data_IF_155571200574
#
_entry.id   IF_155571200574
#
_cell.length_a   1.000
_cell.length_b   1.000
_cell.length_c   1.000
_cell.angle_alpha   90.00
_cell.angle_beta   90.00
_cell.angle_gamma   90.00
#
_symmetry.space_group_name_H-M   'P 1'
#
loop_
_entity.id
_entity.type
_entity.pdbx_description
1 polymer ?
#
# COMPACT_ATOMS: atom_id res chain seq x y z
N UNK A 1 25.99 18.26 -50.32
CA UNK A 1 26.34 17.61 -48.45
C UNK A 1 25.01 18.04 -47.44
N UNK A 2 24.20 16.74 -47.52
CA UNK A 2 22.91 17.10 -46.88
C UNK A 2 23.35 16.91 -45.00
N UNK A 3 23.42 18.01 -44.81
CA UNK A 3 23.06 18.10 -42.92
C UNK A 3 21.98 17.62 -42.40
N UNK A 4 22.16 16.45 -41.78
CA UNK A 4 21.35 15.69 -41.10
C UNK A 4 20.65 16.85 -39.72
N UNK A 5 19.46 16.96 -39.54
CA UNK A 5 19.19 17.54 -38.75
C UNK A 5 18.77 17.02 -37.19
N UNK A 6 19.57 17.09 -36.09
CA UNK A 6 18.97 16.28 -34.71
C UNK A 6 18.00 16.59 -34.34
N UNK A 7 16.73 16.44 -34.83
CA UNK A 7 15.67 17.03 -33.52
C UNK A 7 15.06 16.58 -32.17
N UNK A 8 15.92 16.98 -31.67
CA UNK A 8 16.35 16.42 -30.20
C UNK A 8 13.89 16.42 -29.86
N UNK A 9 13.39 14.94 -29.91
CA UNK A 9 12.59 14.80 -29.47
C UNK A 9 12.32 15.46 -28.08
N UNK A 10 10.87 16.16 -28.28
CA UNK A 10 10.37 16.83 -26.96
C UNK A 10 10.14 15.95 -25.43
N UNK A 11 10.99 15.96 -24.65
CA UNK A 11 11.02 15.32 -23.25
C UNK A 11 9.07 15.21 -23.14
N UNK A 12 8.81 13.62 -23.08
CA UNK A 12 7.37 13.38 -22.96
C UNK A 12 7.33 13.82 -21.43
N UNK A 13 6.08 14.57 -21.07
CA UNK A 13 5.86 15.27 -20.21
C UNK A 13 5.91 13.99 -18.96
N UNK A 14 6.67 13.96 -18.48
CA UNK A 14 6.40 12.99 -17.23
C UNK A 14 5.16 12.75 -16.52
N UNK A 15 4.41 12.05 -16.55
CA UNK A 15 3.36 12.31 -15.45
C UNK A 15 3.51 12.27 -14.01
N UNK A 16 3.83 13.54 -13.51
CA UNK A 16 4.01 14.07 -12.43
C UNK A 16 3.19 14.26 -11.04
N UNK A 17 2.84 12.96 -10.22
CA UNK A 17 1.75 12.78 -9.45
C UNK A 17 2.30 13.27 -8.16
N UNK A 18 2.02 14.08 -7.08
CA UNK A 18 2.39 13.96 -5.94
C UNK A 18 2.90 12.90 -5.24
N UNK A 19 3.59 12.62 -4.14
CA UNK A 19 3.85 11.00 -3.49
C UNK A 19 4.26 9.55 -4.65
N UNK A 20 4.15 10.08 -5.94
CA UNK A 20 4.26 8.66 -7.10
C UNK A 20 5.97 9.43 -7.29
N UNK A 21 6.26 8.22 -7.31
CA UNK A 21 7.88 8.20 -8.29
C UNK A 21 7.79 6.94 -9.55
N UNK A 22 8.60 7.58 -11.04
CA UNK A 22 8.51 6.29 -11.90
C UNK A 22 9.71 5.51 -11.28
N UNK A 23 8.78 4.25 -11.34
CA UNK A 23 10.09 3.12 -11.08
C UNK A 23 11.67 3.04 -12.19
N UNK A 24 12.88 2.91 -11.84
CA UNK A 24 13.78 2.71 -12.59
C UNK A 24 13.92 1.55 -13.96
N UNK A 25 13.31 0.57 -13.36
CA UNK A 25 13.11 -0.60 -14.51
C UNK A 25 12.22 -0.56 -15.60
N UNK A 26 10.57 0.07 -15.37
CA UNK A 26 9.83 -0.48 -16.37
C UNK A 26 8.65 1.01 -16.32
N UNK A 27 9.56 1.91 -15.40
CA UNK A 27 8.56 3.49 -15.71
C UNK A 27 7.44 3.08 -15.02
N UNK A 28 6.76 2.18 -14.33
CA UNK A 28 5.66 1.91 -13.37
C UNK A 28 5.62 3.51 -12.42
N UNK A 29 4.49 3.92 -11.94
CA UNK A 29 4.20 4.57 -11.24
C UNK A 29 4.34 3.78 -9.46
N UNK A 30 5.37 4.04 -8.99
CA UNK A 30 5.05 3.57 -7.58
C UNK A 30 4.76 4.63 -6.47
N UNK A 31 4.21 4.31 -5.19
CA UNK A 31 3.88 4.95 -4.51
C UNK A 31 4.37 4.09 -3.08
N UNK A 32 4.99 4.86 -2.30
CA UNK A 32 5.49 4.82 -0.82
C UNK A 32 4.17 3.73 -0.17
N UNK A 33 4.86 2.73 0.98
CA UNK A 33 3.81 1.86 1.67
C UNK A 33 3.32 2.45 3.12
N UNK A 34 4.33 4.21 3.09
CA UNK A 34 4.50 4.57 4.78
C UNK A 34 5.14 3.86 5.55
N UNK A 35 6.43 2.52 4.80
CA UNK A 35 7.20 1.74 5.23
C UNK A 35 8.38 2.16 4.88
N UNK A 36 9.39 3.17 4.97
CA UNK A 36 10.62 2.85 3.83
C UNK A 36 11.41 2.07 3.59
N UNK A 37 11.32 0.90 5.36
CA UNK A 37 12.43 0.01 4.63
C UNK A 37 11.46 -1.07 3.82
N UNK A 38 10.29 -1.38 4.23
CA UNK A 38 9.45 -2.56 3.27
C UNK A 38 9.54 -2.16 1.95
N UNK A 39 9.20 -0.19 1.81
CA UNK A 39 9.49 -0.11 0.10
C UNK A 39 10.59 -0.29 -0.30
N UNK A 40 12.03 -0.98 0.11
CA UNK A 40 13.37 -0.77 0.01
C UNK A 40 13.31 -1.90 -0.39
N UNK A 41 12.84 -3.24 0.43
CA UNK A 41 12.48 -4.52 0.58
C UNK A 41 11.63 -5.13 -1.17
N UNK A 42 10.60 -4.10 -1.41
CA UNK A 42 9.74 -4.64 -2.37
C UNK A 42 10.12 -4.23 -3.63
N UNK A 43 11.20 -3.10 -4.05
CA UNK A 43 11.69 -2.85 -5.29
C UNK A 43 11.43 -1.30 -5.54
N UNK A 44 11.53 -0.81 -4.46
CA UNK A 44 11.18 0.51 -3.88
C UNK A 44 9.75 1.38 -3.79
N UNK A 45 8.99 0.47 -3.55
CA UNK A 45 7.39 0.81 -3.37
C UNK A 45 6.32 -0.24 -3.76
N UNK A 46 5.00 0.38 -4.10
CA UNK A 46 3.92 -0.10 -4.45
C UNK A 46 3.64 0.32 -6.29
N UNK A 47 3.33 -0.78 -7.01
CA UNK A 47 3.02 -0.90 -8.22
C UNK A 47 1.55 0.24 -8.08
N UNK A 48 1.44 1.48 -9.03
CA UNK A 48 0.34 2.03 -9.48
C UNK A 48 -0.88 0.76 -10.02
N UNK A 49 -2.34 0.40 -9.91
CA UNK A 49 -3.17 -0.43 -10.60
C UNK A 49 -2.89 -1.96 -10.14
N UNK A 50 -2.33 -2.30 -9.33
CA UNK A 50 -2.35 -3.66 -7.85
C UNK A 50 -2.61 -3.57 -6.86
N UNK A 51 -3.21 -4.96 -6.65
CA UNK A 51 -3.13 -5.52 -5.49
C UNK A 51 -2.24 -6.04 -4.67
N UNK A 52 -2.17 -5.50 -3.53
CA UNK A 52 -1.14 -5.62 -2.23
C UNK A 52 -1.97 -6.39 -1.43
N UNK A 53 -1.28 -7.92 -1.07
CA UNK A 53 -1.97 -8.68 0.16
C UNK A 53 -1.15 -8.89 1.06
N UNK A 54 -1.73 -8.64 2.49
CA UNK A 54 -1.13 -8.97 3.76
C UNK A 54 -1.39 -9.87 3.84
N UNK A 55 -0.87 -10.50 4.72
CA UNK A 55 -1.44 -12.12 5.40
C UNK A 55 -0.97 -12.12 7.10
N UNK A 56 -1.88 -12.14 8.16
CA UNK A 56 -1.55 -11.63 8.70
C UNK A 56 -1.56 -12.55 10.03
N UNK A 57 -0.78 -12.33 10.75
CA UNK A 57 -0.15 -13.57 11.96
C UNK A 57 -2.24 -13.50 12.68
N UNK A 58 -1.72 -14.66 14.24
CA UNK A 58 -2.54 -14.94 14.61
C UNK A 58 -3.55 -13.65 15.59
N UNK A 59 -2.87 -12.71 15.46
CA UNK A 59 -3.70 -11.39 16.83
C UNK A 59 -3.91 -10.67 15.45
N UNK A 60 -3.28 -10.14 14.30
CA UNK A 60 -3.51 -9.08 12.98
C UNK A 60 -3.32 -7.59 13.43
N UNK A 61 -2.12 -7.84 14.70
CA UNK A 61 -2.05 -6.06 15.19
C UNK A 61 -1.13 -5.50 14.12
N UNK A 62 0.20 -6.34 13.38
CA UNK A 62 1.22 -6.30 12.43
C UNK A 62 0.45 -5.26 11.23
N UNK A 63 -0.75 -6.42 10.79
CA UNK A 63 -1.22 -5.97 9.40
C UNK A 63 -1.98 -4.88 9.69
N UNK A 64 -2.36 -4.49 10.37
CA UNK A 64 -3.88 -3.36 10.97
C UNK A 64 -2.34 -2.10 11.14
N UNK A 65 -1.20 -2.38 11.84
CA UNK A 65 -0.33 -1.17 11.69
C UNK A 65 0.30 -0.91 10.32
N UNK A 66 0.50 -2.20 9.64
CA UNK A 66 0.95 -1.23 7.97
C UNK A 66 -0.31 -1.07 7.49
N UNK A 67 -1.58 -1.19 7.53
CA UNK A 67 -2.40 -0.15 6.71
C UNK A 67 -2.83 0.56 7.28
N UNK A 68 -2.33 1.50 8.67
CA UNK A 68 -2.46 2.13 9.04
C UNK A 68 -1.21 3.60 8.81
N UNK A 69 -0.21 2.83 8.36
CA UNK A 69 0.87 3.34 7.71
C UNK A 69 0.73 3.78 6.38
N UNK A 70 -0.02 2.50 5.47
CA UNK A 70 -0.25 3.39 4.29
C UNK A 70 -1.68 4.17 3.98
N UNK A 71 -2.24 4.15 5.07
CA UNK A 71 -3.17 5.31 5.31
C UNK A 71 -2.48 6.39 5.18
N UNK A 72 -1.61 6.62 6.47
CA UNK A 72 -1.10 7.70 6.82
C UNK A 72 -0.34 8.26 6.05
N UNK A 73 0.27 7.63 5.20
CA UNK A 73 1.06 8.11 3.97
C UNK A 73 0.14 8.98 2.51
N UNK A 74 -1.18 8.18 2.60
CA UNK A 74 -1.71 8.47 1.79
C UNK A 74 -2.53 9.87 2.33
N UNK A 75 -2.58 10.46 3.20
CA UNK A 75 -2.88 11.98 3.94
C UNK A 75 -1.61 12.73 3.95
N UNK A 76 -0.52 12.09 4.16
CA UNK A 76 0.96 13.09 4.03
C UNK A 76 0.91 13.48 2.42
N UNK A 77 0.98 12.61 1.64
CA UNK A 77 1.38 12.79 0.20
C UNK A 77 -0.05 13.52 -0.63
N UNK A 78 -1.43 13.71 0.00
CA UNK A 78 -2.25 14.30 -0.59
C UNK A 78 -3.18 13.21 -1.48
N UNK A 79 -2.96 11.83 -1.25
CA UNK A 79 -3.68 11.03 -2.26
C UNK A 79 -5.12 10.77 -1.56
N UNK A 80 -6.14 10.74 -2.90
CA UNK A 80 -7.58 10.07 -1.89
C UNK A 80 -7.61 8.78 -1.49
N UNK A 81 -8.00 8.69 0.12
CA UNK A 81 -8.26 7.30 0.59
C UNK A 81 -9.71 6.83 0.82
N UNK A 82 -9.51 5.48 0.49
CA UNK A 82 -11.17 4.64 0.42
C UNK A 82 -10.51 3.49 1.60
N UNK A 83 -11.39 3.31 2.50
CA UNK A 83 -10.96 2.64 3.91
C UNK A 83 -12.80 1.50 4.13
N UNK A 84 -12.29 0.80 3.99
CA UNK A 84 -13.36 -0.23 4.60
C UNK A 84 -12.71 -1.29 5.66
N UNK A 85 -13.56 -1.56 6.44
CA UNK A 85 -13.53 -2.61 7.57
C UNK A 85 -15.04 -2.98 7.77
N UNK A 86 -15.30 -4.41 7.82
CA UNK A 86 -16.41 -5.08 9.06
C UNK A 86 -15.62 -5.11 10.33
N UNK A 87 -14.92 -5.72 10.28
CA UNK A 87 -14.25 -5.48 12.18
C UNK A 87 -14.56 -4.74 12.75
N UNK A 88 -13.93 -3.78 12.45
CA UNK A 88 -13.40 -2.65 13.29
C UNK A 88 -14.19 -1.57 12.30
N UNK A 89 -14.87 -0.71 13.05
CA UNK A 89 -15.31 0.84 12.56
C UNK A 89 -13.91 1.58 11.87
N UNK A 90 -14.42 1.74 10.53
CA UNK A 90 -13.03 2.78 9.88
C UNK A 90 -12.89 3.74 10.48
N UNK A 91 -13.79 4.58 11.06
CA UNK A 91 -13.58 6.23 11.44
C UNK A 91 -12.71 6.06 12.05
N UNK A 92 -12.82 4.83 13.51
CA UNK A 92 -11.88 4.96 14.86
C UNK A 92 -10.22 4.49 13.92
N UNK A 93 -10.48 3.40 13.17
CA UNK A 93 -9.01 3.34 12.30
C UNK A 93 -8.00 4.46 11.70
N UNK A 94 -9.20 5.85 11.31
CA UNK A 94 -8.87 7.15 10.97
C UNK A 94 -8.31 7.94 11.64
N UNK A 95 -8.95 7.99 12.95
CA UNK A 95 -8.13 8.47 13.98
C UNK A 95 -7.58 8.15 14.72
N UNK A 96 -6.96 6.98 14.86
CA UNK A 96 -5.58 6.44 15.02
C UNK A 96 -4.46 6.22 14.24
N UNK A 97 -4.73 7.07 13.08
CA UNK A 97 -3.31 7.29 12.21
C UNK A 97 -2.42 7.92 12.81
N UNK A 98 -1.14 6.80 12.85
CA UNK A 98 0.19 7.41 13.56
C UNK A 98 0.55 8.75 12.83
N UNK A 99 1.12 10.01 13.49
CA UNK A 99 1.72 10.95 13.86
C UNK A 99 3.06 11.14 12.53
N UNK A 100 3.24 12.04 11.34
CA UNK A 100 4.38 11.90 10.80
C UNK A 100 5.41 12.68 11.70
N UNK A 101 6.32 12.58 11.93
CA UNK A 101 7.53 12.84 12.11
C UNK A 101 8.02 14.13 11.29
N UNK A 102 7.70 14.67 11.15
CA UNK A 102 8.30 16.23 10.27
C UNK A 102 9.65 16.99 10.73
N UNK A 103 10.10 16.65 11.20
CA UNK A 103 11.95 16.60 11.97
C UNK A 103 12.44 15.42 11.62
N UNK A 104 12.73 15.02 10.66
CA UNK A 104 13.70 13.94 10.39
C UNK A 104 14.89 14.44 11.18
N UNK A 105 15.74 14.05 12.31
CA UNK A 105 16.69 13.89 12.61
C UNK A 105 17.59 13.70 11.42
N UNK A 106 18.16 14.44 10.83
CA UNK A 106 19.05 14.14 9.54
C UNK A 106 20.10 12.65 9.87
N UNK A 107 20.76 12.01 9.21
CA UNK A 107 21.83 11.36 9.46
C UNK A 107 22.75 11.96 10.63
N UNK A 108 22.80 11.34 11.89
CA UNK A 108 23.54 11.75 13.06
C UNK A 108 24.31 13.05 12.41
N UNK A 109 23.80 14.26 12.86
CA UNK A 109 25.30 15.26 13.15
C UNK A 109 26.10 15.13 12.24
N UNK A 110 26.50 15.01 11.24
CA UNK A 110 28.27 14.75 11.02
C UNK A 110 28.88 16.01 12.28
N UNK A 111 29.13 15.02 13.17
CA UNK A 111 30.18 16.30 14.44
C UNK A 111 31.36 17.10 13.85
N UNK A 112 30.31 18.45 13.59
CA UNK A 112 31.22 19.43 13.54
C UNK A 112 32.40 19.59 14.78
N UNK A 113 32.71 18.76 15.06
CA UNK A 113 34.45 19.03 15.85
C UNK A 113 35.16 19.22 14.85
N UNK A 114 35.30 20.48 14.62
CA UNK A 114 36.86 20.43 14.39
C UNK A 114 38.41 20.23 15.41
N UNK A 115 39.02 18.99 15.15
CA UNK A 115 39.88 18.45 15.66
C UNK A 115 40.82 17.62 14.94
N UNK A 116 41.90 18.09 14.93
CA UNK A 116 42.85 16.88 14.03
C UNK A 116 43.36 15.76 14.51
N UNK A 117 43.42 14.69 13.54
CA UNK A 117 44.19 13.54 13.70
C UNK A 117 43.40 12.12 13.98
N UNK A 118 43.36 11.13 13.25
CA UNK A 118 44.75 10.76 12.76
C UNK A 118 43.85 9.51 11.49
N UNK A 119 45.01 9.43 11.09
CA UNK A 119 44.99 8.61 9.40
C UNK A 119 45.13 6.49 10.12
N UNK A 120 43.69 6.63 10.57
CA UNK A 120 43.41 5.22 10.80
C UNK A 120 43.84 4.26 9.58
N UNK A 121 45.12 3.40 9.33
CA UNK A 121 45.53 2.78 9.01
C UNK A 121 45.03 1.32 8.60
N UNK A 122 43.78 0.83 9.03
CA UNK A 122 43.13 -0.35 9.02
C UNK A 122 41.98 -0.89 8.22
N UNK A 123 40.98 0.38 7.74
CA UNK A 123 39.90 0.63 7.74
C UNK A 123 40.07 1.55 6.14
N UNK A 124 41.31 1.80 5.13
CA UNK A 124 41.04 2.08 4.08
C UNK A 124 39.89 1.60 3.09
N UNK A 125 39.75 0.37 3.48
CA UNK A 125 38.82 -0.87 2.17
C UNK A 125 37.71 0.08 2.33
N UNK A 126 37.21 0.42 3.00
CA UNK A 126 35.68 0.88 3.47
C UNK A 126 35.67 2.74 2.70
N UNK A 127 36.80 3.04 2.76
CA UNK A 127 36.55 4.55 2.17
C UNK A 127 35.99 4.84 0.86
N UNK A 128 36.08 3.57 -0.04
CA UNK A 128 36.01 3.79 -1.07
C UNK A 128 34.43 3.05 -1.89
N UNK A 129 33.74 2.60 -0.60
CA UNK A 129 32.26 1.61 -0.96
C UNK A 129 31.65 2.96 -1.42
N UNK A 130 31.02 3.20 -2.25
CA UNK A 130 29.77 3.99 -3.27
C UNK A 130 28.98 4.36 -1.59
N UNK A 131 29.28 5.28 -0.98
CA UNK A 131 28.36 5.62 -0.16
C UNK A 131 26.73 5.95 -0.85
N UNK A 132 25.61 5.19 -0.31
CA UNK A 132 24.75 5.12 -1.51
C UNK A 132 24.47 6.80 -1.32
N UNK A 133 24.30 7.45 -2.39
CA UNK A 133 23.86 8.78 -2.57
C UNK A 133 22.60 8.83 -3.06
N UNK A 134 21.65 8.68 -2.08
CA UNK A 134 19.72 8.73 -2.51
C UNK A 134 20.10 10.09 -3.34
N UNK A 135 19.83 9.68 -4.30
CA UNK A 135 19.52 11.01 -5.69
C UNK A 135 18.84 11.84 -5.25
N UNK A 136 19.29 13.58 -5.07
CA UNK A 136 18.28 14.71 -4.16
C UNK A 136 17.17 14.91 -5.32
N UNK A 137 16.21 14.36 -5.15
CA UNK A 137 15.16 14.62 -5.29
C UNK A 137 14.21 15.17 -4.65
N UNK A 138 13.98 16.66 -4.71
CA UNK A 138 13.51 17.21 -3.39
C UNK A 138 12.12 16.82 -2.62
N UNK A 139 11.78 15.69 -3.02
CA UNK A 139 10.15 15.52 -2.65
C UNK A 139 10.72 13.95 -1.52
N UNK A 140 10.79 14.02 -0.30
CA UNK A 140 10.48 12.94 0.22
C UNK A 140 9.69 11.20 0.08
N UNK A 141 10.03 10.54 -0.68
CA UNK A 141 9.36 9.18 -1.13
C UNK A 141 8.31 8.73 -0.23
N UNK A 142 8.81 8.48 0.93
CA UNK A 142 7.42 8.07 1.94
C UNK A 142 8.17 8.38 3.54
N UNK A 143 7.46 8.67 4.45
CA UNK A 143 7.67 9.53 5.74
C UNK A 143 7.56 8.35 6.65
N UNK A 144 8.55 8.92 8.25
CA UNK A 144 8.32 8.40 9.10
C UNK A 144 7.53 8.87 9.98
N UNK A 145 7.03 7.86 10.74
CA UNK A 145 5.98 7.84 11.73
C UNK A 145 5.96 7.63 13.38
N UNK A 146 5.33 8.50 14.19
CA UNK A 146 5.83 8.25 15.18
C UNK A 146 4.31 7.50 16.19
N UNK A 147 4.45 6.25 16.35
CA UNK A 147 3.31 5.23 17.13
C UNK A 147 2.85 5.78 18.07
N UNK A 148 3.57 7.03 19.09
CA UNK A 148 3.04 6.93 19.97
C UNK A 148 2.18 8.49 20.56
N UNK A 149 1.96 8.62 19.24
CA UNK A 149 1.08 9.98 18.74
C UNK A 149 0.29 9.74 17.90
N UNK A 150 -1.38 10.40 17.77
CA UNK A 150 -2.01 10.17 16.79
C UNK A 150 -1.73 11.47 15.77
N UNK A 151 -2.40 11.36 14.50
CA UNK A 151 -2.18 12.28 13.08
C UNK A 151 -3.29 13.56 13.75
N UNK A 152 -3.10 14.75 13.21
CA UNK A 152 -4.24 15.38 13.76
C UNK A 152 -5.48 15.39 12.30
N UNK A 153 -6.35 15.34 12.90
CA UNK A 153 -8.03 15.59 12.45
C UNK A 153 -8.00 16.79 11.26
N UNK A 154 -7.09 17.50 10.95
CA UNK A 154 -7.17 18.29 10.32
C UNK A 154 -6.61 18.29 9.12
N UNK A 155 -5.48 17.22 9.34
CA UNK A 155 -4.53 16.76 8.25
C UNK A 155 -5.36 15.71 7.62
N UNK A 156 -5.84 14.86 8.00
CA UNK A 156 -6.45 13.74 7.78
C UNK A 156 -7.78 14.44 6.93
N UNK A 157 -8.48 15.62 7.00
CA UNK A 157 -10.30 16.20 6.35
C UNK A 157 -9.62 16.70 5.38
N UNK A 158 -8.03 16.95 5.52
CA UNK A 158 -7.61 17.80 3.75
C UNK A 158 -7.67 16.89 2.61
N UNK A 159 -7.49 15.49 3.17
CA UNK A 159 -7.98 15.14 1.55
C UNK A 159 -9.20 14.27 1.35
N UNK A 160 -9.44 14.06 -0.02
CA UNK A 160 -10.90 13.01 0.00
C UNK A 160 -10.72 11.87 0.28
N UNK A 161 -11.43 11.57 1.93
CA UNK A 161 -11.47 10.27 2.23
C UNK A 161 -12.75 9.86 2.35
N UNK A 162 -12.90 8.59 2.28
CA UNK A 162 -14.20 7.78 2.39
C UNK A 162 -14.28 6.28 3.14
N UNK A 163 -15.17 6.55 4.16
CA UNK A 163 -15.19 5.18 4.88
C UNK A 163 -16.06 4.07 4.70
N UNK A 164 -16.10 2.87 4.30
CA UNK A 164 -17.14 1.93 4.43
C UNK A 164 -17.03 0.81 5.35
N UNK A 165 -18.22 0.74 6.52
CA UNK A 165 -18.34 -0.06 7.63
C UNK A 165 -19.09 -1.09 7.58
N UNK A 166 -19.25 -1.99 8.42
CA UNK A 166 -20.12 -3.36 8.59
C UNK A 166 -21.68 -2.99 8.18
N UNK A 167 -22.25 -2.06 8.43
CA UNK A 167 -23.27 -1.27 8.49
C UNK A 167 -23.64 -1.20 7.36
N UNK A 168 -22.62 -0.22 6.39
CA UNK A 168 -22.87 0.42 5.05
C UNK A 168 -22.57 -1.29 4.13
N UNK A 169 -22.41 -2.27 4.56
CA UNK A 169 -21.91 -3.53 4.16
C UNK A 169 -23.37 -4.45 3.88
N UNK A 170 -23.91 -4.53 4.98
CA UNK A 170 -25.45 -5.08 5.42
C UNK A 170 -26.82 -4.08 4.73
N UNK A 171 -26.73 -3.54 3.87
CA UNK A 171 -27.32 -2.69 3.02
C UNK A 171 -28.19 -3.65 2.09
N UNK A 172 -29.43 -4.41 1.71
CA UNK A 172 -30.27 -5.04 0.68
C UNK A 172 -29.49 -5.08 -0.68
N UNK A 173 -28.66 -5.73 -1.25
CA UNK A 173 -28.07 -5.46 -2.32
C UNK A 173 -28.55 -6.65 -3.29
N UNK A 174 -29.66 -6.43 -3.75
CA UNK A 174 -29.80 -7.79 -4.87
C UNK A 174 -29.25 -7.44 -6.13
N UNK A 175 -28.16 -8.50 -5.75
CA UNK A 175 -26.88 -8.73 -6.63
C UNK A 175 -27.30 -10.63 -7.44
N UNK A 176 -27.63 -10.43 -8.79
CA UNK A 176 -27.46 -11.57 -9.52
C UNK A 176 -26.55 -12.60 -9.40
N UNK A 177 -25.46 -11.96 -9.12
CA UNK A 177 -24.02 -12.50 -9.01
C UNK A 177 -23.66 -13.90 -7.75
N UNK A 178 -22.91 -14.95 -7.96
CA UNK A 178 -23.04 -15.45 -7.41
C UNK A 178 -21.64 -15.61 -6.57
N UNK A 179 -21.30 -14.59 -5.77
CA UNK A 179 -20.66 -13.84 -5.05
C UNK A 179 -21.71 -13.67 -3.61
N UNK A 180 -20.31 -13.13 -2.60
CA UNK A 180 -21.38 -13.16 -1.18
C UNK A 180 -21.41 -11.28 -1.50
N UNK A 181 -22.78 -10.95 -1.37
CA UNK A 181 -23.60 -9.89 -1.37
C UNK A 181 -22.64 -8.77 -0.55
N UNK A 182 -21.68 -8.95 0.48
CA UNK A 182 -20.58 -7.75 1.05
C UNK A 182 -19.59 -7.65 0.14
N UNK A 183 -19.22 -8.29 -0.42
CA UNK A 183 -17.99 -8.30 -1.60
C UNK A 183 -18.87 -8.12 -2.92
N UNK A 184 -19.79 -8.51 -3.39
CA UNK A 184 -20.44 -7.60 -4.66
C UNK A 184 -20.65 -6.39 -4.43
N UNK A 185 -21.31 -5.51 -3.17
CA UNK A 185 -21.50 -4.58 -2.95
C UNK A 185 -20.44 -3.38 -2.61
N UNK A 186 -19.22 -3.99 -1.89
CA UNK A 186 -17.91 -3.36 -1.75
C UNK A 186 -17.20 -3.42 -3.40
N UNK A 187 -17.48 -4.16 -4.03
CA UNK A 187 -16.73 -4.29 -5.47
C UNK A 187 -17.46 -2.93 -6.45
N UNK A 188 -18.39 -3.02 -6.33
CA UNK A 188 -19.34 -1.56 -6.74
C UNK A 188 -19.28 -0.11 -6.16
N UNK A 189 -18.54 -0.53 -4.72
CA UNK A 189 -18.53 0.45 -4.24
C UNK A 189 -17.17 1.04 -4.28
N UNK A 190 -16.39 0.31 -4.72
CA UNK A 190 -15.31 0.57 -5.14
C UNK A 190 -15.11 0.97 -7.04
N UNK A 191 -15.77 0.80 -7.71
CA UNK A 191 -15.83 1.45 -9.10
C UNK A 191 -16.56 2.40 -8.88
N UNK A 192 -17.78 2.45 -8.15
CA UNK A 192 -18.11 4.16 -8.09
C UNK A 192 -17.48 5.35 -7.62
N UNK A 193 -16.38 4.64 -6.53
CA UNK A 193 -15.09 5.78 -6.33
C UNK A 193 -13.96 5.92 -7.11
N UNK A 194 -13.85 4.84 -8.00
CA UNK A 194 -12.69 5.18 -9.30
C UNK A 194 -13.36 5.90 -10.24
N UNK A 195 -14.40 5.97 -10.89
CA UNK A 195 -15.33 6.62 -11.93
C UNK A 195 -16.06 8.11 -10.98
N UNK A 196 -15.99 8.45 -9.95
CA UNK A 196 -16.42 9.42 -9.29
C UNK A 196 -15.19 10.46 -8.84
N UNK A 197 -14.14 9.73 -8.46
CA UNK A 197 -12.98 10.72 -8.46
C UNK A 197 -12.25 10.58 -9.41
N UNK A 198 -12.86 10.16 -11.11
CA UNK A 198 -12.06 10.33 -11.90
C UNK A 198 -10.33 9.46 -12.17
N UNK A 199 -10.35 8.31 -11.49
CA UNK A 199 -9.12 7.46 -11.59
C UNK A 199 -9.19 6.66 -12.27
N UNK A 200 -10.00 6.98 -13.65
CA UNK A 200 -9.59 5.90 -14.81
C UNK A 200 -8.45 6.20 -15.58
N UNK A 201 -7.54 5.64 -16.18
CA UNK A 201 -6.22 5.75 -16.75
C UNK A 201 -5.90 6.11 -18.11
N UNK A 202 -8.21 6.02 -18.77
CA UNK A 202 -8.10 6.17 -20.08
C UNK A 202 -8.41 8.05 -20.14
N UNK A 203 -9.18 8.42 -18.80
CA UNK A 203 -9.38 9.72 -19.42
C UNK A 203 -8.54 10.66 -18.74
N UNK A 204 -8.35 11.97 -19.74
CA UNK A 204 -7.10 12.95 -19.51
C UNK A 204 -7.79 14.03 -18.50
N UNK A 205 -7.16 13.93 -17.21
CA UNK A 205 -7.38 15.49 -16.64
C UNK A 205 -5.77 16.45 -15.99
N UNK A 206 -6.17 17.39 -16.09
CA UNK A 206 -5.39 18.19 -15.79
C UNK A 206 -4.67 18.35 -14.21
N UNK A 207 -4.97 17.74 -14.02
CA UNK A 207 -4.60 17.25 -11.97
C UNK A 207 -4.97 15.67 -11.76
N UNK A 208 -4.02 14.98 -11.95
CA UNK A 208 -4.66 13.68 -11.11
C UNK A 208 -3.91 13.40 -9.75
N UNK A 209 -4.48 12.74 -9.07
CA UNK A 209 -4.68 12.27 -8.28
C UNK A 209 -4.42 10.55 -7.92
N UNK A 210 -3.95 10.23 -7.36
CA UNK A 210 -4.26 8.69 -6.57
C UNK A 210 -4.88 8.11 -5.63
N UNK A 211 -5.96 7.30 -5.90
CA UNK A 211 -6.25 6.35 -5.04
C UNK A 211 -6.06 5.30 -4.20
N UNK A 212 -5.93 5.32 -3.09
CA UNK A 212 -5.18 4.28 -1.89
C UNK A 212 -6.65 3.65 -1.37
N UNK A 213 -6.58 2.39 -1.56
CA UNK A 213 -7.77 1.27 -1.43
C UNK A 213 -7.09 0.55 0.12
N UNK A 214 -7.94 0.74 1.01
CA UNK A 214 -7.24 0.10 2.43
C UNK A 214 -8.64 -1.05 2.61
N UNK A 215 -8.34 -1.99 2.48
CA UNK A 215 -9.42 -2.98 3.19
C UNK A 215 -8.74 -3.86 4.50
N UNK A 216 -9.21 -3.94 5.77
CA UNK A 216 -8.79 -4.35 6.97
C UNK A 216 -9.90 -5.85 7.45
N UNK A 217 -8.77 -6.73 7.30
CA UNK A 217 -9.22 -8.21 7.74
C UNK A 217 -10.28 -9.14 6.73
N UNK A 218 -9.87 -8.52 5.60
CA UNK A 218 -11.13 -9.00 4.27
C UNK A 218 -11.00 -10.77 4.64
N UNK A 219 -12.36 -11.53 4.39
CA UNK A 219 -12.19 -12.74 4.98
C UNK A 219 -12.74 -13.19 6.29
N UNK A 220 -12.49 -12.19 7.24
CA UNK A 220 -12.92 -12.55 8.63
C UNK A 220 -14.62 -12.81 8.75
N UNK A 221 -14.77 -13.62 9.98
CA UNK A 221 -16.29 -14.02 9.83
C UNK A 221 -17.01 -12.86 9.94
N UNK A 222 -16.75 -11.50 9.90
CA UNK A 222 -17.85 -10.58 9.67
C UNK A 222 -18.16 -10.19 8.32
N UNK A 223 -17.21 -11.14 7.12
CA UNK A 223 -17.41 -10.74 6.03
C UNK A 223 -18.27 -12.04 5.63
N UNK A 224 -18.96 -12.71 6.23
CA UNK A 224 -19.54 -13.73 5.72
C UNK A 224 -18.94 -14.52 5.08
N UNK A 225 -17.89 -14.60 5.34
CA UNK A 225 -16.41 -15.99 4.83
C UNK A 225 -16.98 -16.79 5.73
N UNK A 226 -16.40 -18.08 5.30
CA UNK A 226 -16.47 -19.37 5.35
C UNK A 226 -15.56 -20.22 5.32
N UNK A 227 -13.71 -19.52 5.31
CA UNK A 227 -12.82 -20.29 4.66
C UNK A 227 -12.60 -21.06 3.22
N UNK A 228 -13.21 -20.10 2.43
CA UNK A 228 -13.37 -20.55 1.11
C UNK A 228 -14.84 -21.61 0.96
N UNK A 229 -15.22 -22.33 2.08
CA UNK A 229 -16.24 -23.46 2.12
C UNK A 229 -17.65 -22.59 2.23
N UNK A 230 -18.96 -23.49 1.35
CA UNK A 230 -20.34 -22.93 1.44
C UNK A 230 -20.99 -24.66 1.36
N UNK A 231 -20.65 -24.79 2.39
CA UNK A 231 -21.24 -26.39 2.96
C UNK A 231 -20.10 -27.22 2.76
N UNK A 232 -20.17 -28.41 1.43
CA UNK A 232 -19.43 -29.25 0.85
C UNK A 232 -19.12 -28.62 -0.20
N UNK A 233 -19.26 -27.38 -0.49
CA UNK A 233 -18.92 -26.96 -2.04
C UNK A 233 -17.52 -25.67 -1.68
N UNK A 234 -17.17 -25.50 -2.40
CA UNK A 234 -16.10 -24.61 -2.63
C UNK A 234 -16.97 -22.88 -3.02
N UNK A 235 -16.43 -22.06 -2.47
CA UNK A 235 -16.92 -20.74 -2.36
C UNK A 235 -16.09 -20.23 -2.93
N UNK A 236 -16.15 -19.87 -3.93
CA UNK A 236 -15.30 -19.30 -4.87
C UNK A 236 -15.55 -17.13 -4.88
N UNK A 237 -16.21 -17.07 -3.50
CA UNK A 237 -16.55 -15.28 -3.64
C UNK A 237 -15.67 -14.78 -3.23
N UNK A 238 -14.80 -14.73 -2.21
CA UNK A 238 -13.50 -14.07 -2.13
C UNK A 238 -12.16 -14.01 -3.08
N UNK A 239 -11.91 -15.27 -3.83
CA UNK A 239 -11.26 -15.38 -5.03
C UNK A 239 -11.55 -14.47 -6.14
N UNK A 240 -13.35 -14.22 -6.62
CA UNK A 240 -13.60 -13.55 -7.60
C UNK A 240 -13.79 -12.16 -7.20
N UNK A 241 -14.07 -11.66 -6.34
CA UNK A 241 -13.92 -10.12 -5.46
C UNK A 241 -12.14 -9.69 -5.52
N UNK A 242 -11.64 -10.64 -5.70
CA UNK A 242 -10.03 -10.69 -5.63
C UNK A 242 -9.97 -9.91 -7.36
N UNK A 243 -9.90 -11.25 -7.85
CA UNK A 243 -10.04 -11.09 -9.42
C UNK A 243 -10.81 -9.86 -10.14
N UNK A 244 -12.01 -9.43 -9.16
CA UNK A 244 -12.74 -8.07 -10.11
C UNK A 244 -12.30 -6.97 -9.51
N UNK A 245 -11.18 -6.63 -8.49
CA UNK A 245 -10.54 -6.09 -7.84
C UNK A 245 -9.58 -5.74 -8.54
N UNK A 246 -8.67 -6.77 -8.96
CA UNK A 246 -7.28 -6.83 -10.15
C UNK A 246 -7.64 -5.92 -11.48
N UNK A 247 -8.79 -6.66 -11.87
CA UNK A 247 -9.37 -6.40 -13.35
C UNK A 247 -9.85 -4.44 -13.42
N UNK A 248 -10.15 -4.14 -12.43
CA UNK A 248 -10.61 -2.30 -12.13
C UNK A 248 -9.50 -1.52 -11.78
N UNK A 249 -8.08 -2.01 -10.81
CA UNK A 249 -7.16 -1.70 -10.73
C UNK A 249 -6.01 -1.35 -11.77
N UNK A 250 -6.13 -2.56 -12.78
CA UNK A 250 -5.16 -2.56 -13.99
C UNK A 250 -5.21 -1.16 -14.80
N UNK A 251 -6.60 -0.73 -14.99
CA UNK A 251 -7.33 0.39 -16.03
C UNK A 251 -7.53 1.75 -14.81
N UNK A 252 -7.07 1.75 -13.55
CA UNK A 252 -6.76 2.84 -12.33
C UNK A 252 -5.70 3.56 -12.05
N UNK A 253 -5.61 4.68 -11.89
CA UNK A 253 -4.57 5.02 -11.19
C UNK A 253 -5.50 4.86 -9.17
N UNK A 254 -5.05 3.45 -9.37
CA UNK A 254 -5.19 3.00 -7.72
C UNK A 254 -4.38 2.24 -7.41
N UNK A 255 -4.43 1.84 -5.97
CA UNK A 255 -3.74 1.04 -5.18
C UNK A 255 -4.40 0.38 -4.35
N UNK A 256 -4.40 -0.97 -4.02
CA UNK A 256 -5.06 -1.27 -3.18
C UNK A 256 -4.04 -2.24 -2.01
N UNK A 257 -4.37 -2.17 -0.83
CA UNK A 257 -3.26 -2.90 0.39
C UNK A 257 -4.97 -3.62 1.13
N UNK A 258 -5.22 -5.18 1.34
CA UNK A 258 -5.80 -5.80 2.03
C UNK A 258 -4.78 -6.30 2.90
N UNK A 259 -5.58 -6.42 4.11
CA UNK A 259 -4.68 -7.64 5.15
C UNK A 259 -6.13 -8.32 5.66
N UNK A 260 -5.67 -9.79 5.29
CA UNK A 260 -6.15 -11.23 4.99
C UNK A 260 -5.71 -12.27 6.72
N UNK A 261 -6.91 -12.63 7.69
CA UNK A 261 -6.53 -13.58 8.20
C UNK A 261 -6.35 -14.33 8.12
N UNK A 262 -5.51 -14.71 7.51
CA UNK A 262 -4.70 -15.92 6.38
C UNK A 262 -4.55 -17.63 7.38
N UNK A 263 -4.83 -17.13 8.38
CA UNK A 263 -4.89 -18.46 9.52
C UNK A 263 -5.94 -19.11 9.96
N UNK A 264 -6.75 -18.31 9.37
CA UNK A 264 -8.39 -19.06 8.95
C UNK A 264 -8.80 -19.79 7.84
N UNK A 265 -7.60 -20.05 7.24
CA UNK A 265 -7.60 -20.15 5.66
C UNK A 265 -7.02 -21.58 5.87
N UNK A 266 -7.44 -22.94 4.67
CA UNK A 266 -6.69 -23.78 4.27
C UNK A 266 -5.73 -23.11 3.18
N UNK A 267 -4.36 -23.76 3.87
CA UNK A 267 -3.13 -23.42 3.17
C UNK A 267 -3.43 -23.24 1.37
N UNK A 268 -3.92 -24.31 0.93
CA UNK A 268 -4.43 -24.73 -0.70
C UNK A 268 -5.41 -23.77 -1.09
N UNK A 269 -6.23 -22.75 -0.10
CA UNK A 269 -6.92 -21.75 -0.54
C UNK A 269 -6.20 -20.20 -0.50
N UNK A 270 -5.71 -20.14 0.75
CA UNK A 270 -4.59 -19.27 0.91
C UNK A 270 -3.56 -18.75 -0.59
N UNK A 271 -2.74 -20.03 -0.62
CA UNK A 271 -2.30 -20.36 -2.14
C UNK A 271 -3.26 -19.53 -3.77
N UNK A 272 -4.34 -19.64 -3.60
CA UNK A 272 -5.61 -19.49 -4.33
C UNK A 272 -5.21 -17.88 -4.38
N UNK A 273 -5.59 -17.41 -3.00
CA UNK A 273 -5.70 -15.80 -3.12
C UNK A 273 -4.42 -15.34 -3.68
N UNK A 274 -3.36 -15.43 -2.57
CA UNK A 274 -2.03 -15.02 -3.35
C UNK A 274 -1.74 -15.36 -4.93
N UNK A 275 -2.37 -16.01 -5.36
CA UNK A 275 -1.89 -15.99 -7.42
C UNK A 275 -2.94 -15.02 -7.63
N UNK A 276 -3.59 -14.48 -6.92
CA UNK A 276 -4.61 -13.43 -7.61
C UNK A 276 -4.52 -11.63 -7.34
N UNK A 277 -3.10 -11.59 -6.20
CA UNK A 277 -2.70 -10.40 -5.64
C UNK A 277 -1.23 -10.33 -6.68
N UNK A 278 -0.17 -8.53 -6.72
CA UNK A 278 0.52 -8.71 -7.28
C UNK A 278 1.26 -9.14 -6.86
N UNK A 279 1.39 -8.23 -5.26
CA UNK A 279 2.45 -8.65 -4.23
C UNK A 279 1.73 -9.22 -3.42
N UNK A 280 2.63 -9.91 -2.39
CA UNK A 280 2.03 -10.88 -1.36
C UNK A 280 3.24 -10.65 -0.18
N UNK A 281 2.84 -10.36 1.11
CA UNK A 281 3.84 -10.57 2.45
C UNK A 281 3.27 -10.88 3.06
N UNK A 282 3.61 -12.15 3.90
CA UNK A 282 3.07 -13.11 5.24
C UNK A 282 3.87 -12.56 6.93
N UNK A 283 2.86 -11.89 7.25
CA UNK A 283 3.60 -11.27 8.40
C UNK A 283 3.79 -12.35 9.61
N UNK A 284 4.58 -12.68 10.23
CA UNK A 284 4.58 -13.73 11.29
C UNK A 284 4.90 -12.71 12.48
N UNK A 285 4.04 -13.34 13.89
CA UNK A 285 4.32 -12.24 15.47
C UNK A 285 5.60 -13.35 16.10
N UNK A 286 6.20 -13.03 16.72
CA UNK A 286 7.24 -13.88 17.51
C UNK A 286 7.01 -14.03 18.80
N UNK A 287 5.49 -13.63 19.40
CA UNK A 287 4.75 -14.49 20.56
C UNK A 287 4.56 -16.10 20.14
N UNK A 288 5.74 -16.12 21.03
CA UNK A 288 5.68 -18.00 21.26
C UNK A 288 7.66 -18.37 20.26
N UNK A 289 8.21 -17.49 19.79
CA UNK A 289 9.66 -17.97 19.13
C UNK A 289 10.77 -17.08 19.01
N UNK A 290 11.37 -17.61 18.76
CA UNK A 290 13.06 -17.38 19.48
C UNK A 290 13.62 -15.45 19.24
N UNK A 291 12.58 -15.87 17.58
CA UNK A 291 13.81 -14.64 16.60
C UNK A 291 12.79 -13.37 17.10
N UNK A 292 13.19 -12.40 15.79
CA UNK A 292 12.76 -11.14 15.63
C UNK A 292 12.42 -10.92 14.28
N UNK A 293 11.17 -9.93 14.21
CA UNK A 293 10.07 -9.88 13.21
C UNK A 293 10.24 -10.28 11.63
N UNK A 294 10.06 -11.08 11.57
CA UNK A 294 10.77 -11.91 9.84
C UNK A 294 9.25 -11.56 9.19
N UNK A 295 9.34 -11.29 8.31
CA UNK A 295 8.49 -11.04 6.68
C UNK A 295 9.03 -12.44 5.77
N UNK A 296 8.14 -13.37 6.05
CA UNK A 296 8.55 -14.68 5.91
C UNK A 296 8.62 -15.41 4.45
N UNK A 297 7.80 -14.84 3.71
CA UNK A 297 7.87 -14.61 2.25
C UNK A 297 7.30 -13.34 1.70
N UNK A 298 8.20 -12.81 0.42
CA UNK A 298 7.40 -11.95 -0.55
C UNK A 298 7.50 -12.49 -1.93
N UNK A 299 6.08 -12.58 -2.51
CA UNK A 299 5.99 -13.04 -3.78
C UNK A 299 5.26 -11.74 -4.09
N UNK A 300 6.14 -11.31 -5.06
CA UNK A 300 5.68 -10.66 -7.00
C UNK A 300 5.06 -11.54 -7.60
N UNK A 301 4.20 -11.39 -7.58
CA UNK A 301 3.11 -11.84 -9.29
C UNK A 301 3.29 -11.42 -10.36
#
# INVERSE_FOLDING_TARGET
MTSTSFQKKSKAKILQIPGAKPSLYNNQLLISTGIPSLDSIIGGGVAVGTVFLLEEDAYGNYGRLMLKYFCSEAVMTGHSLHLTSADRDPQQILKELPAPIIDDPGPPPEDATNQSDEHMKIAWRYQHLPKYQSNPTSIKFGHYYDLTKTMDPDLTNSIDHSTISEADLCTCFSSSTSMNEKYALLLEKIKQKIDDGKFSTTTQHDKRNILRIGIHSLGSPQWGENGGMKGENFDSSLPRFLYGCRALLRSAFAVMMITVPSHLFQPAYVGRLRKLCDTVIQLESFAGSEKILLVKNIMVC
#
